data_IF_267127880937
#
_entry.id   IF_267127880937
#
_cell.length_a   1.000
_cell.length_b   1.000
_cell.length_c   1.000
_cell.angle_alpha   90.00
_cell.angle_beta   90.00
_cell.angle_gamma   90.00
#
_symmetry.space_group_name_H-M   'P 1'
#
loop_
_entity.id
_entity.type
_entity.pdbx_description
1 polymer ?
#
# COMPACT_ATOMS: atom_id res chain seq x y z
N UNK A 1 -5.91 6.02 -2.96
CA UNK A 1 -4.76 5.16 -2.34
C UNK A 1 -2.66 6.22 -2.58
N UNK A 2 -2.24 5.59 -3.27
CA UNK A 2 -0.97 6.81 -3.46
C UNK A 2 -0.83 7.78 -3.12
N UNK A 3 -2.31 8.92 -3.65
CA UNK A 3 -2.23 10.06 -3.67
C UNK A 3 -2.39 10.31 -1.90
N UNK A 4 -3.06 9.34 -0.97
CA UNK A 4 -3.28 9.96 0.28
C UNK A 4 -2.08 9.48 0.96
N UNK A 5 -1.35 8.35 0.87
CA UNK A 5 -0.56 7.77 1.25
C UNK A 5 1.11 8.93 0.94
N UNK A 6 1.20 9.73 -0.46
CA UNK A 6 1.53 10.83 -0.51
C UNK A 6 1.13 12.08 0.62
N UNK A 7 0.28 12.52 0.81
CA UNK A 7 -0.10 13.27 1.75
C UNK A 7 0.09 13.28 3.12
N UNK A 8 -0.29 12.05 3.36
CA UNK A 8 0.47 11.63 4.80
C UNK A 8 2.01 11.44 5.18
N UNK A 9 2.36 11.25 3.86
CA UNK A 9 4.16 11.12 4.43
C UNK A 9 4.37 12.69 4.41
N UNK A 10 4.10 13.65 3.79
CA UNK A 10 4.03 15.44 3.49
C UNK A 10 3.92 15.87 4.87
N UNK A 11 2.65 15.14 5.56
CA UNK A 11 2.64 15.38 6.86
C UNK A 11 3.44 15.24 7.72
N UNK A 12 4.71 14.47 7.41
CA UNK A 12 5.94 14.59 8.26
C UNK A 12 6.00 13.53 10.00
N UNK A 13 4.71 12.82 9.88
CA UNK A 13 4.37 12.41 11.15
C UNK A 13 6.19 11.94 11.78
N UNK A 14 6.31 11.78 12.97
CA UNK A 14 7.66 11.44 13.34
C UNK A 14 7.24 9.94 14.12
N UNK A 15 8.05 9.34 14.22
CA UNK A 15 8.42 7.79 14.56
C UNK A 15 6.57 7.18 15.05
N UNK A 16 6.66 6.86 13.67
CA UNK A 16 5.16 6.04 13.28
C UNK A 16 5.41 5.32 11.89
N UNK A 17 5.43 4.49 12.07
CA UNK A 17 4.87 3.11 10.98
C UNK A 17 3.11 3.27 10.37
N UNK A 18 3.47 3.73 8.91
CA UNK A 18 1.97 3.96 8.90
C UNK A 18 1.53 2.95 7.75
N UNK A 19 0.98 2.18 7.44
CA UNK A 19 -0.05 0.96 6.16
C UNK A 19 -0.90 1.06 5.50
N UNK A 20 -0.96 1.91 4.55
CA UNK A 20 -2.08 1.81 3.81
C UNK A 20 -2.69 0.44 3.01
N UNK A 21 -3.76 0.04 3.71
CA UNK A 21 -4.43 -1.19 2.61
C UNK A 21 -6.08 -0.82 2.32
N UNK A 22 -6.11 -1.85 1.53
CA UNK A 22 -7.52 -1.75 0.98
C UNK A 22 -7.31 -3.53 0.37
N UNK A 23 -8.63 -3.29 -0.64
CA UNK A 23 -8.58 -4.43 -1.40
C UNK A 23 -9.00 -4.11 -2.71
N UNK A 24 -8.93 -4.77 -3.57
CA UNK A 24 -9.77 -4.60 -5.16
C UNK A 24 -10.59 -5.37 -5.59
N UNK A 25 -11.24 -6.48 -4.14
CA UNK A 25 -12.20 -7.25 -4.42
C UNK A 25 -12.87 -6.53 -3.28
N UNK A 26 -14.23 -5.95 -3.68
CA UNK A 26 -15.15 -5.76 -2.43
C UNK A 26 -15.45 -6.77 -1.19
N UNK A 27 -15.30 -6.71 0.08
CA UNK A 27 -15.45 -7.14 1.30
C UNK A 27 -16.68 -8.32 1.19
N UNK A 28 -17.78 -7.31 0.40
CA UNK A 28 -18.88 -8.22 0.36
C UNK A 28 -19.22 -9.27 -0.77
N UNK A 29 -18.06 -9.48 -1.14
CA UNK A 29 -17.73 -11.33 -2.05
C UNK A 29 -17.49 -12.24 -0.90
N UNK A 30 -17.13 -12.05 0.03
CA UNK A 30 -16.82 -13.23 1.25
C UNK A 30 -15.49 -13.58 1.32
N UNK A 31 -15.44 -14.57 1.65
CA UNK A 31 -13.89 -15.48 1.24
C UNK A 31 -13.56 -15.46 -0.66
N UNK A 32 -13.87 -14.29 -1.28
CA UNK A 32 -13.06 -13.86 -2.70
C UNK A 32 -12.67 -13.06 -2.53
N UNK A 33 -12.71 -12.24 -1.36
CA UNK A 33 -12.20 -10.78 -1.10
C UNK A 33 -10.83 -11.52 -0.57
N UNK A 34 -9.84 -10.24 -1.19
CA UNK A 34 -8.15 -9.74 -1.07
C UNK A 34 -8.01 -9.00 0.37
N UNK A 35 -9.03 -8.54 0.93
CA UNK A 35 -8.92 -7.72 1.83
C UNK A 35 -8.80 -7.92 2.94
N UNK A 36 -9.38 -9.24 3.59
CA UNK A 36 -8.65 -9.74 5.00
C UNK A 36 -6.88 -10.71 4.50
N UNK A 37 -6.65 -10.89 3.49
CA UNK A 37 -5.18 -10.87 3.24
C UNK A 37 -4.17 -9.70 3.36
N UNK A 38 -4.63 -8.83 2.63
CA UNK A 38 -4.23 -7.50 2.80
C UNK A 38 -4.01 -6.77 4.04
N UNK A 39 -5.07 -7.12 4.76
CA UNK A 39 -5.03 -6.41 6.61
C UNK A 39 -4.18 -7.39 7.13
N UNK A 40 -3.91 -8.54 6.99
CA UNK A 40 -3.13 -9.51 7.80
C UNK A 40 -1.32 -9.29 7.47
N UNK A 41 -1.36 -8.96 6.31
CA UNK A 41 0.09 -7.99 5.65
C UNK A 41 0.44 -6.78 6.50
N UNK A 42 -0.66 -6.23 5.84
CA UNK A 42 -0.80 -5.09 6.88
C UNK A 42 0.11 -4.62 8.81
N UNK A 43 -0.88 -5.79 9.00
CA UNK A 43 -0.32 -5.78 10.76
C UNK A 43 0.87 -6.36 10.79
N UNK A 44 1.53 -7.55 9.77
CA UNK A 44 3.18 -8.14 10.04
C UNK A 44 3.96 -6.91 9.28
N UNK A 45 3.46 -6.19 8.36
CA UNK A 45 4.41 -5.65 8.17
C UNK A 45 4.63 -3.67 9.54
N UNK A 46 3.40 -3.58 9.97
CA UNK A 46 3.58 -2.42 11.21
C UNK A 46 4.62 -2.64 11.65
N UNK A 47 4.72 -4.05 12.21
CA UNK A 47 5.21 -4.66 13.30
C UNK A 47 7.02 -4.83 13.14
N UNK A 48 7.10 -5.26 11.51
CA UNK A 48 8.50 -5.26 10.53
C UNK A 48 9.37 -4.34 9.97
N UNK A 49 8.13 -3.50 9.48
CA UNK A 49 9.37 -2.32 9.36
C UNK A 49 9.33 -1.14 9.88
N UNK A 50 10.73 -0.42 9.54
CA UNK A 50 11.02 0.56 9.73
C UNK A 50 10.04 1.89 9.86
N UNK A 51 9.73 2.94 10.54
CA UNK A 51 9.18 3.90 10.50
C UNK A 51 9.29 4.52 9.03
N UNK A 52 7.97 4.79 8.77
CA UNK A 52 7.82 5.27 7.07
C UNK A 52 6.45 5.10 6.93
N UNK A 53 6.08 5.52 5.42
CA UNK A 53 5.06 5.29 4.86
C UNK A 53 4.21 4.49 3.93
N UNK A 54 3.49 3.59 3.96
CA UNK A 54 3.74 2.14 3.19
C UNK A 54 2.28 1.99 2.56
N UNK A 55 2.19 1.19 1.62
CA UNK A 55 1.14 0.68 0.93
C UNK A 55 1.00 -0.98 0.76
N UNK A 56 0.56 -1.32 1.34
CA UNK A 56 0.58 -2.94 1.44
C UNK A 56 -0.99 -3.55 0.59
N UNK A 57 -1.04 -4.42 -0.59
CA UNK A 57 -1.76 -4.61 -1.35
C UNK A 57 -1.32 -5.76 -2.46
N UNK A 58 -1.90 -7.20 -2.90
CA UNK A 58 -1.19 -8.30 -3.55
C UNK A 58 -0.43 -8.68 -2.95
N UNK A 59 -0.20 -9.05 -1.50
CA UNK A 59 1.12 -10.00 -0.86
C UNK A 59 2.26 -9.03 -0.90
N UNK A 60 2.60 -7.83 -0.96
CA UNK A 60 3.41 -7.26 -0.80
C UNK A 60 3.24 -5.53 -0.76
N UNK A 61 4.37 -5.40 0.10
CA UNK A 61 4.42 -3.47 0.42
C UNK A 61 5.40 -2.75 -0.48
N UNK A 62 5.05 -1.65 -0.40
CA UNK A 62 5.58 -0.81 -1.33
C UNK A 62 5.88 0.90 -0.26
N UNK A 63 7.23 1.44 -0.96
CA UNK A 63 6.95 1.85 -0.29
C UNK A 63 5.82 3.61 -1.35
N UNK A 64 5.53 4.42 -0.57
CA UNK A 64 4.59 5.58 -0.91
C UNK A 64 5.19 6.17 -2.34
N UNK A 65 5.91 6.38 -2.61
CA UNK A 65 6.95 7.26 -3.18
C UNK A 65 7.30 6.36 -4.40
N UNK A 66 7.45 4.41 -4.15
CA UNK A 66 7.69 3.68 -5.32
C UNK A 66 6.49 2.81 -5.75
N UNK A 67 5.16 3.71 -5.82
CA UNK A 67 4.19 2.83 -6.55
C UNK A 67 2.86 3.80 -7.20
N UNK A 68 2.56 2.65 -8.32
CA UNK A 68 1.55 3.01 -8.89
C UNK A 68 0.33 2.14 -9.12
N UNK A 69 -0.97 2.63 -9.15
CA UNK A 69 -1.84 1.71 -9.86
C UNK A 69 -2.34 2.01 -10.90
N UNK A 70 -1.87 0.61 -11.78
CA UNK A 70 -2.09 0.46 -13.04
C UNK A 70 -3.26 -0.45 -13.32
N UNK A 71 -4.15 1.03 -13.95
CA UNK A 71 -5.80 0.94 -14.45
C UNK A 71 -5.83 0.04 -15.04
N UNK A 72 -5.38 -0.41 -16.02
CA UNK A 72 -5.56 -1.49 -17.56
C UNK A 72 -5.12 -2.63 -16.52
N UNK A 73 -4.20 -3.16 -15.82
CA UNK A 73 -3.84 -4.12 -15.14
C UNK A 73 -5.27 -4.74 -14.42
N UNK A 74 -5.38 -3.76 -13.24
CA UNK A 74 -6.01 -3.68 -12.19
C UNK A 74 -5.31 -3.83 -11.21
N UNK A 75 -3.84 -3.50 -11.29
CA UNK A 75 -2.92 -3.94 -10.04
C UNK A 75 -1.94 -2.56 -9.52
N UNK A 76 -1.36 -2.69 -8.57
CA UNK A 76 -0.46 -1.94 -8.16
C UNK A 76 0.72 -2.33 -8.64
N UNK A 77 1.95 -1.32 -8.76
CA UNK A 77 2.80 -2.24 -9.50
C UNK A 77 3.95 -0.88 -8.96
N UNK A 78 5.06 -1.33 -9.20
CA UNK A 78 6.88 -0.67 -8.57
C UNK A 78 6.87 0.64 -10.03
N UNK A 79 7.36 1.96 -9.59
CA UNK A 79 7.52 3.23 -10.45
C UNK A 79 8.76 2.11 -10.83
N UNK A 80 8.81 2.43 -12.60
CA UNK A 80 10.21 2.56 -12.48
C UNK A 80 10.93 3.70 -12.91
N UNK A 81 12.29 3.46 -12.09
CA UNK A 81 13.16 4.38 -11.93
C UNK A 81 13.33 5.52 -13.33
N UNK A 82 12.85 5.45 -14.06
CA UNK A 82 12.38 6.28 -15.44
C UNK A 82 11.18 7.03 -15.56
N UNK A 83 10.48 7.03 -14.76
CA UNK A 83 8.77 7.48 -14.25
C UNK A 83 9.50 8.94 -13.15
N UNK A 84 10.80 8.80 -12.53
CA UNK A 84 10.96 9.72 -11.40
C UNK A 84 12.05 10.59 -11.84
N UNK A 85 12.37 10.26 -13.37
CA UNK A 85 12.73 11.95 -14.20
C UNK A 85 12.65 12.36 -14.70
#
# INVERSE_FOLDING_TARGET
MVETAKAIAQAKLKNKTIILAGAMMPYAFGSSSDGFFNLGYALSYDQTLNTGVYITIQGQYFNWDQVAKNINKGVFEKTKFSDLI
#
